data_IF_718609996555
#
_entry.id   IF_718609996555
#
_cell.length_a   1.000
_cell.length_b   1.000
_cell.length_c   1.000
_cell.angle_alpha   90.00
_cell.angle_beta   90.00
_cell.angle_gamma   90.00
#
_symmetry.space_group_name_H-M   'P 1'
#
loop_
_entity.id
_entity.type
_entity.pdbx_description
1 polymer ?
#
# COMPACT_ATOMS: atom_id res chain seq x y z
N UNK A 1 11.55 -1.28 -6.27
CA UNK A 1 10.90 -1.41 -7.31
C UNK A 1 10.85 -3.23 -7.94
N UNK A 2 9.80 -3.43 -8.35
CA UNK A 2 9.91 -4.69 -8.94
C UNK A 2 10.50 -4.81 -10.05
N UNK A 3 11.08 -6.06 -10.83
CA UNK A 3 11.69 -6.59 -9.87
C UNK A 3 12.99 -6.56 -9.62
N UNK A 4 13.03 -5.65 -9.91
CA UNK A 4 15.02 -4.92 -9.25
C UNK A 4 15.34 -4.65 -8.31
N UNK A 5 14.38 -4.53 -6.76
CA UNK A 5 14.45 -4.54 -5.49
C UNK A 5 15.33 -3.01 -5.42
N UNK A 6 15.24 -1.96 -6.59
CA UNK A 6 15.88 -0.75 -6.34
C UNK A 6 14.78 0.04 -5.25
N UNK A 7 15.09 1.13 -4.49
CA UNK A 7 14.59 1.93 -3.39
C UNK A 7 15.41 3.28 -4.15
N UNK A 8 13.82 4.06 -4.30
CA UNK A 8 13.88 5.03 -4.57
C UNK A 8 14.22 6.13 -3.81
N UNK A 9 15.57 7.03 -3.54
CA UNK A 9 16.19 8.48 -2.51
C UNK A 9 14.46 9.20 -2.15
N UNK A 10 14.26 9.92 -0.84
CA UNK A 10 13.66 10.71 -0.91
C UNK A 10 13.54 12.13 -1.81
N UNK A 11 14.60 12.77 -2.31
CA UNK A 11 15.38 13.47 -3.49
C UNK A 11 14.51 12.93 -4.63
N UNK A 12 14.69 12.24 -4.73
CA UNK A 12 14.21 11.42 -6.67
C UNK A 12 12.40 11.25 -6.17
N UNK A 13 12.10 10.97 -4.95
CA UNK A 13 10.52 10.91 -4.70
C UNK A 13 9.63 12.58 -5.03
N UNK A 14 10.42 13.08 -4.15
CA UNK A 14 9.97 14.68 -4.45
C UNK A 14 10.49 15.17 -5.83
N UNK A 15 11.23 14.84 -6.63
CA UNK A 15 11.38 15.25 -7.65
C UNK A 15 10.55 15.07 -8.45
N UNK A 16 10.03 13.84 -8.62
CA UNK A 16 8.60 12.88 -9.42
C UNK A 16 7.39 13.62 -9.05
N UNK A 17 7.37 13.78 -7.86
CA UNK A 17 5.85 14.74 -7.22
C UNK A 17 6.19 15.63 -7.98
N UNK A 18 7.39 16.79 -7.60
CA UNK A 18 6.41 17.80 -8.83
C UNK A 18 6.61 17.63 -9.87
N UNK A 19 7.51 16.89 -10.81
CA UNK A 19 7.16 16.59 -11.81
C UNK A 19 5.44 16.21 -12.33
N UNK A 20 5.03 15.52 -11.68
CA UNK A 20 3.56 15.19 -12.03
C UNK A 20 2.57 16.29 -11.71
N UNK A 21 3.28 17.49 -10.51
CA UNK A 21 2.06 18.53 -10.25
C UNK A 21 2.69 19.16 -11.54
N UNK A 22 3.81 19.33 -12.37
CA UNK A 22 4.37 20.42 -13.29
C UNK A 22 3.04 20.23 -14.80
N UNK A 23 2.94 18.21 -14.60
CA UNK A 23 2.51 17.88 -15.69
C UNK A 23 0.91 17.41 -15.93
N UNK A 24 0.67 18.05 -14.09
CA UNK A 24 -0.78 17.66 -14.44
C UNK A 24 -0.71 16.29 -14.38
N UNK A 25 0.10 15.19 -14.00
CA UNK A 25 0.19 13.80 -13.93
C UNK A 25 -0.41 13.16 -12.40
N UNK A 26 -1.37 12.20 -12.45
CA UNK A 26 -1.09 11.30 -11.41
C UNK A 26 -0.17 10.05 -11.21
N UNK A 27 0.74 9.91 -9.57
CA UNK A 27 1.67 9.02 -10.19
C UNK A 27 1.00 7.61 -9.27
N UNK A 28 0.98 6.92 -9.57
CA UNK A 28 0.26 5.38 -8.97
C UNK A 28 1.95 4.57 -8.32
N UNK A 29 1.15 4.35 -7.36
CA UNK A 29 2.24 3.80 -6.00
C UNK A 29 1.78 2.55 -5.69
N UNK A 30 2.43 1.61 -5.88
CA UNK A 30 1.84 0.17 -5.86
C UNK A 30 3.26 -0.38 -5.04
N UNK A 31 2.32 0.26 -3.50
CA UNK A 31 3.43 -0.64 -2.30
C UNK A 31 3.47 -2.00 -1.70
N UNK A 32 3.99 -2.37 -2.33
CA UNK A 32 3.68 -3.72 -2.19
C UNK A 32 4.48 -5.12 -1.38
N UNK A 33 5.00 -4.43 -0.65
CA UNK A 33 5.87 -4.90 0.35
C UNK A 33 6.83 -3.84 1.65
N UNK A 34 6.68 -3.22 1.78
CA UNK A 34 6.86 -1.92 2.51
C UNK A 34 6.76 -2.73 4.40
N UNK A 35 5.36 -3.65 4.52
CA UNK A 35 5.37 -4.04 5.60
C UNK A 35 6.90 -5.45 5.96
N UNK A 36 7.19 -6.42 4.87
CA UNK A 36 8.71 -6.78 5.56
C UNK A 36 9.79 -5.84 4.80
N UNK A 37 9.78 -4.87 5.13
CA UNK A 37 11.37 -3.59 5.29
C UNK A 37 12.32 -4.96 6.68
N UNK A 38 13.23 -5.00 5.75
CA UNK A 38 14.48 -5.77 7.17
C UNK A 38 15.34 -4.77 7.66
N UNK A 39 15.66 -3.88 6.75
CA UNK A 39 16.93 -3.04 6.45
C UNK A 39 16.55 -1.47 6.17
N UNK A 40 17.08 -0.80 7.10
CA UNK A 40 17.14 0.84 6.88
C UNK A 40 15.60 1.37 7.57
N UNK A 41 15.86 2.56 7.79
CA UNK A 41 14.86 3.27 8.41
C UNK A 41 13.45 3.55 7.36
N UNK A 42 12.19 3.55 7.64
CA UNK A 42 11.03 3.23 6.63
C UNK A 42 11.19 4.74 6.28
N UNK A 43 11.43 4.61 4.89
CA UNK A 43 10.90 5.83 3.84
C UNK A 43 9.31 5.86 3.65
N UNK A 44 8.77 6.98 4.39
CA UNK A 44 7.55 6.95 4.05
C UNK A 44 7.10 6.39 2.26
N UNK A 45 5.81 6.44 1.97
CA UNK A 45 5.30 6.02 1.21
C UNK A 45 5.21 7.67 0.25
N UNK A 46 5.23 7.68 -1.15
CA UNK A 46 4.95 8.75 -1.78
C UNK A 46 4.23 9.89 -1.67
N UNK A 47 2.73 8.82 -1.39
CA UNK A 47 1.65 9.43 -0.84
C UNK A 47 1.57 10.47 0.11
N UNK A 48 2.22 10.13 1.34
CA UNK A 48 2.58 11.01 2.47
C UNK A 48 3.56 11.83 2.62
N UNK A 49 4.73 12.03 1.65
CA UNK A 49 5.81 12.97 1.16
C UNK A 49 5.33 14.25 1.14
N UNK A 50 3.68 14.97 0.49
CA UNK A 50 3.83 16.21 0.49
C UNK A 50 2.41 16.18 0.77
N UNK A 51 1.76 17.29 1.25
CA UNK A 51 0.34 17.64 1.38
C UNK A 51 -0.08 18.06 -0.12
N UNK A 52 -1.71 17.44 -0.49
CA UNK A 52 -1.85 17.25 -1.77
C UNK A 52 -1.14 16.57 -2.73
N UNK A 53 -0.62 15.61 -2.34
CA UNK A 53 0.45 14.73 -3.29
C UNK A 53 -0.44 13.97 -4.87
N UNK A 54 0.34 14.19 -5.62
CA UNK A 54 -0.78 13.95 -7.08
C UNK A 54 -0.62 12.14 -6.97
N UNK A 55 -0.61 11.57 -5.54
CA UNK A 55 -0.44 9.83 -5.89
C UNK A 55 -1.60 9.29 -5.56
N UNK A 56 -1.50 8.31 -6.22
CA UNK A 56 -2.83 7.14 -6.04
C UNK A 56 -2.17 5.97 -5.39
N UNK A 57 -1.97 5.79 -3.94
CA UNK A 57 -1.52 4.42 -3.46
C UNK A 57 -2.18 3.40 -3.54
N UNK A 58 -2.25 2.16 -3.84
CA UNK A 58 -2.69 0.88 -3.70
C UNK A 58 -2.03 -0.11 -3.02
N UNK A 59 -2.60 -0.49 -2.02
CA UNK A 59 -1.93 -1.64 -1.07
C UNK A 59 -3.04 -2.86 -1.03
N UNK A 60 -1.87 -4.16 -0.62
CA UNK A 60 -2.94 -5.70 -0.50
C UNK A 60 -2.92 -5.83 0.45
N UNK A 61 -3.47 -6.41 1.40
CA UNK A 61 -3.26 -7.71 2.33
C UNK A 61 -2.86 -8.88 2.12
N UNK A 62 -3.22 -9.53 0.77
CA UNK A 62 -2.30 -10.86 0.16
C UNK A 62 -1.36 -11.40 0.27
N UNK A 63 -0.31 -10.88 0.76
CA UNK A 63 1.07 -10.91 0.91
C UNK A 63 0.95 -10.74 2.22
N UNK A 64 0.87 -9.81 3.14
CA UNK A 64 1.25 -9.77 4.66
C UNK A 64 0.15 -10.79 5.38
N UNK A 65 -0.65 -11.63 4.57
CA UNK A 65 -1.87 -12.46 5.37
C UNK A 65 -1.38 -13.91 4.03
N UNK A 66 -2.23 -14.08 3.26
CA UNK A 66 -2.79 -14.77 2.42
C UNK A 66 -2.80 -14.50 1.01
N UNK A 67 -2.41 -15.37 -0.47
CA UNK A 67 -2.93 -15.04 -1.53
C UNK A 67 -4.08 -15.12 -1.65
N UNK A 68 -5.03 -16.06 -1.51
CA UNK A 68 -6.74 -16.62 -1.43
C UNK A 68 -7.35 -15.21 -0.99
N UNK A 69 -6.61 -14.31 0.15
CA UNK A 69 -7.39 -12.76 0.71
C UNK A 69 -7.95 -12.68 -0.15
N UNK A 70 -7.27 -11.60 -0.90
CA UNK A 70 -7.63 -11.01 -2.32
C UNK A 70 -8.39 -9.70 -1.78
N UNK A 71 -7.82 -9.11 -0.91
CA UNK A 71 -8.64 -7.86 -0.47
C UNK A 71 -7.26 -6.75 -0.38
N UNK A 72 -7.85 -5.89 -1.25
CA UNK A 72 -6.56 -4.69 -1.05
C UNK A 72 -7.64 -3.77 -1.66
N UNK A 73 -6.56 -2.51 -1.56
CA UNK A 73 -6.96 -1.05 -1.07
C UNK A 73 -6.44 0.21 -1.60
N UNK A 74 -7.11 1.70 -2.20
CA UNK A 74 -6.88 2.46 -2.59
C UNK A 74 -7.16 3.68 -1.60
N UNK A 75 -5.75 4.39 -1.36
CA UNK A 75 -5.90 6.08 -1.03
C UNK A 75 -6.05 7.14 -2.31
N UNK A 76 -6.74 7.27 -2.24
CA UNK A 76 -7.18 8.38 -3.94
C UNK A 76 -6.76 9.60 -3.27
N UNK A 77 -6.77 10.52 -4.01
CA UNK A 77 -6.28 12.11 -4.17
C UNK A 77 -8.08 12.68 -3.88
N UNK A 78 -8.93 13.28 -3.57
CA UNK A 78 -10.14 14.14 -3.53
C UNK A 78 -10.30 14.18 -4.44
N UNK A 79 -9.87 14.86 -5.33
CA UNK A 79 -9.85 14.99 -6.86
C UNK A 79 -10.10 14.21 -7.91
N UNK A 80 -10.05 12.88 -7.37
CA UNK A 80 -10.12 11.91 -7.78
C UNK A 80 -11.53 11.07 -7.82
N UNK A 81 -12.16 11.56 -6.76
CA UNK A 81 -13.37 10.74 -6.14
C UNK A 81 -14.08 10.65 -6.78
N UNK A 82 -14.92 12.04 -7.38
CA UNK A 82 -16.00 12.65 -8.70
C UNK A 82 -16.09 11.54 -9.49
N UNK A 83 -14.42 10.99 -10.19
CA UNK A 83 -14.65 10.45 -11.42
C UNK A 83 -14.30 9.03 -11.34
N UNK A 84 -14.19 8.32 -9.83
CA UNK A 84 -13.89 6.97 -9.23
C UNK A 84 -15.38 6.52 -8.90
N UNK A 85 -15.75 7.30 -8.22
CA UNK A 85 -17.45 7.26 -7.48
C UNK A 85 -18.33 6.33 -8.49
N UNK A 86 -18.65 6.77 -9.25
CA UNK A 86 -19.42 6.08 -10.89
C UNK A 86 -19.28 4.47 -10.62
N UNK A 87 -18.38 3.90 -10.67
CA UNK A 87 -17.19 2.69 -10.67
C UNK A 87 -17.46 2.17 -9.85
N UNK A 88 -17.64 2.53 -8.22
CA UNK A 88 -17.28 2.13 -7.09
C UNK A 88 -18.37 0.93 -6.40
N UNK A 89 -19.90 0.99 -7.36
CA UNK A 89 -21.11 -0.33 -6.97
C UNK A 89 -20.26 -1.44 -7.97
N UNK A 90 -20.35 -1.40 -8.96
CA UNK A 90 -19.58 -2.47 -9.73
C UNK A 90 -18.46 -3.07 -9.17
N UNK A 91 -17.58 -2.43 -9.03
CA UNK A 91 -15.99 -2.89 -8.62
C UNK A 91 -16.35 -3.77 -7.29
N UNK A 92 -17.19 -2.95 -6.22
CA UNK A 92 -17.53 -3.39 -4.74
C UNK A 92 -18.55 -4.52 -4.49
N UNK A 93 -19.11 -4.66 -6.03
CA UNK A 93 -19.87 -5.93 -5.79
C UNK A 93 -19.78 -7.14 -5.93
N UNK A 94 -19.31 -7.48 -4.58
CA UNK A 94 -19.11 -8.79 -4.54
C UNK A 94 -19.07 -9.60 -2.74
N UNK A 95 -19.63 -10.98 -2.54
CA UNK A 95 -19.62 -11.45 -1.12
C UNK A 95 -18.90 -11.84 -0.24
N UNK A 96 -17.94 -10.67 -0.30
CA UNK A 96 -16.60 -10.72 0.88
C UNK A 96 -16.85 -10.20 1.94
N UNK A 97 -17.81 -9.68 2.12
CA UNK A 97 -18.30 -8.26 3.02
C UNK A 97 -17.91 -9.17 4.58
N UNK A 98 -17.73 -10.41 4.83
CA UNK A 98 -17.61 -10.95 6.09
C UNK A 98 -16.71 -11.21 5.86
N UNK A 99 -15.30 -11.36 5.34
CA UNK A 99 -13.86 -11.53 5.13
C UNK A 99 -13.39 -10.30 5.42
N UNK A 100 -14.03 -9.22 5.24
CA UNK A 100 -13.74 -7.53 4.97
C UNK A 100 -13.68 -7.10 6.45
N UNK A 101 -15.02 -7.51 7.55
CA UNK A 101 -15.53 -7.60 8.74
C UNK A 101 -14.29 -8.34 9.81
N UNK A 102 -14.27 -9.42 9.20
CA UNK A 102 -13.42 -10.02 9.93
C UNK A 102 -11.35 -9.88 9.95
N UNK A 103 -11.33 -9.08 8.51
CA UNK A 103 -10.12 -8.74 8.17
C UNK A 103 -9.82 -7.32 9.16
N UNK A 104 -11.15 -6.49 9.08
CA UNK A 104 -11.46 -5.08 10.03
C UNK A 104 -10.97 -5.61 11.50
N UNK A 105 -11.84 -6.79 11.95
CA UNK A 105 -11.52 -6.97 13.65
C UNK A 105 -10.49 -7.23 14.15
N UNK A 106 -9.81 -7.82 12.89
CA UNK A 106 -8.31 -8.43 12.82
C UNK A 106 -7.19 -7.63 13.26
N UNK A 107 -7.70 -6.31 12.53
CA UNK A 107 -6.67 -5.13 12.57
C UNK A 107 -7.06 -4.08 13.86
N UNK A 108 -7.88 -3.92 14.03
CA UNK A 108 -8.97 -3.41 15.08
C UNK A 108 -8.57 -3.88 16.68
N UNK A 109 -8.21 -5.34 16.68
CA UNK A 109 -7.77 -5.68 18.05
C UNK A 109 -6.12 -5.91 18.54
N UNK A 110 -5.71 -5.19 17.11
CA UNK A 110 -4.23 -4.99 17.02
C UNK A 110 -3.23 -6.90 16.41
N UNK A 111 -4.24 -7.98 16.29
CA UNK A 111 -3.73 -9.40 15.78
C UNK A 111 -2.95 -8.72 14.54
N UNK A 112 -3.69 -8.51 13.84
CA UNK A 112 -2.57 -8.02 12.72
C UNK A 112 -1.09 -7.69 12.64
N UNK A 113 -1.36 -6.32 13.64
CA UNK A 113 0.07 -6.25 14.17
C UNK A 113 1.32 -7.00 14.60
N UNK A 114 0.23 -8.00 15.55
CA UNK A 114 1.10 -9.01 16.30
C UNK A 114 1.55 -9.94 15.02
N UNK A 115 0.78 -10.52 14.23
CA UNK A 115 1.12 -10.92 13.11
C UNK A 115 2.40 -10.66 12.06
N UNK A 116 2.18 -9.62 12.27
CA UNK A 116 3.27 -8.68 11.15
C UNK A 116 4.43 -9.19 11.43
N UNK A 117 4.58 -8.46 13.17
CA UNK A 117 5.74 -8.71 14.22
C UNK A 117 6.51 -10.59 14.21
N UNK A 118 5.44 -11.52 14.07
CA UNK A 118 5.97 -12.75 13.62
C UNK A 118 6.28 -13.53 12.19
N UNK A 119 5.69 -12.89 11.48
CA UNK A 119 6.28 -13.11 10.21
C UNK A 119 7.37 -11.96 9.68
N UNK A 120 7.84 -10.82 10.04
CA UNK A 120 9.44 -10.47 10.12
C UNK A 120 9.90 -11.18 10.72
N UNK A 121 9.91 -11.83 11.53
CA UNK A 121 10.93 -12.59 12.30
C UNK A 121 10.99 -14.20 11.57
N UNK A 122 9.87 -14.39 11.02
CA UNK A 122 10.39 -15.54 10.66
C UNK A 122 10.82 -15.77 9.65
N UNK A 123 10.61 -14.59 8.23
CA UNK A 123 11.16 -14.55 6.81
C UNK A 123 12.90 -13.81 7.35
N UNK A 124 12.94 -13.23 8.51
CA UNK A 124 14.61 -12.83 8.18
C UNK A 124 15.14 -13.90 8.95
N UNK A 125 14.91 -15.08 9.24
CA UNK A 125 15.40 -16.11 9.95
C UNK A 125 15.67 -17.18 9.08
N UNK A 126 14.89 -17.18 7.68
CA UNK A 126 14.27 -17.63 6.44
C UNK A 126 15.65 -16.97 5.67
N UNK A 127 15.99 -15.96 5.68
CA UNK A 127 16.90 -15.14 4.58
C UNK A 127 18.47 -15.17 5.38
N UNK A 128 18.45 -15.57 6.48
CA UNK A 128 19.49 -16.00 7.14
C UNK A 128 20.76 -16.94 7.16
N UNK A 129 20.16 -18.07 5.89
CA UNK A 129 20.89 -19.20 5.59
C UNK A 129 21.74 -18.08 4.38
#
# INVERSE_FOLDING_TARGET
QFPTGAVLSISRRLALIDAARRHRAWIIEDDYDSEFRHTGEPIGALHGLAPDSPVVYLGSFSKTMFPALRIGFLVLPDALLAAVRPALPEMLRGGTRHVQLALADFIETGEYGRHLGRMRRLYRDRRGL
#
